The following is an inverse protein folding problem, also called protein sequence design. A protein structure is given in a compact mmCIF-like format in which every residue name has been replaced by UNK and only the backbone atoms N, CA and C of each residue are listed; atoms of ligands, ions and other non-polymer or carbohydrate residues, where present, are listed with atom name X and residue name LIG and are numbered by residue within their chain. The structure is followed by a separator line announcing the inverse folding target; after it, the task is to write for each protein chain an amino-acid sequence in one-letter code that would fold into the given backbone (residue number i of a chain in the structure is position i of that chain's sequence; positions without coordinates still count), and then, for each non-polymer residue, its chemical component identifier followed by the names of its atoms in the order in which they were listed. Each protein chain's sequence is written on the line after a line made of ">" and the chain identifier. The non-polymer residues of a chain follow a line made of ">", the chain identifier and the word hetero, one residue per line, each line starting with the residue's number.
data_IF_197765428134
#
_entry.id   IF_197765428134
#
_cell.length_a   1.000
_cell.length_b   1.000
_cell.length_c   1.000
_cell.angle_alpha   90.00
_cell.angle_beta   90.00
_cell.angle_gamma   90.00
#
_symmetry.space_group_name_H-M   'P 1'
#
loop_
_entity.id
_entity.type
_entity.pdbx_description
1 polymer ?
#
# COMPACT_ATOMS: atom_id res chain seq x y z
N UNK A 1 1.42 33.94 -17.69
CA UNK A 1 0.69 33.60 -16.17
C UNK A 1 0.61 31.93 -15.95
N UNK A 2 0.00 30.92 -16.90
CA UNK A 2 -0.41 29.91 -16.82
C UNK A 2 1.01 29.11 -16.89
N UNK A 3 1.75 29.20 -17.37
CA UNK A 3 2.98 28.33 -17.99
C UNK A 3 4.04 28.49 -16.10
N UNK A 4 4.23 29.96 -15.87
CA UNK A 4 4.86 30.10 -13.89
C UNK A 4 3.88 29.39 -13.31
N UNK A 5 2.33 29.46 -13.24
CA UNK A 5 1.89 28.79 -12.61
C UNK A 5 1.84 27.17 -12.35
N UNK A 6 2.21 26.33 -13.56
CA UNK A 6 2.26 25.14 -13.82
C UNK A 6 3.81 25.13 -13.05
N UNK A 7 4.96 25.67 -13.62
CA UNK A 7 6.35 25.20 -13.09
C UNK A 7 6.15 25.43 -11.50
N UNK A 8 5.51 26.29 -10.69
CA UNK A 8 5.45 26.51 -9.38
C UNK A 8 4.32 24.83 -8.81
N UNK A 9 3.60 24.81 -9.77
CA UNK A 9 2.86 23.24 -8.81
C UNK A 9 3.59 22.24 -9.15
N UNK A 10 4.48 22.20 -10.30
CA UNK A 10 5.36 21.00 -10.45
C UNK A 10 6.13 20.94 -9.20
N UNK A 11 7.24 22.12 -9.09
CA UNK A 11 8.02 22.22 -8.10
C UNK A 11 7.73 22.05 -6.58
N UNK A 12 6.25 22.67 -6.49
CA UNK A 12 5.63 22.44 -5.13
C UNK A 12 5.20 20.52 -4.71
N UNK A 13 4.89 20.07 -5.84
CA UNK A 13 4.26 18.77 -5.99
C UNK A 13 5.55 17.96 -6.19
N UNK A 14 6.90 18.23 -6.27
CA UNK A 14 8.33 17.42 -6.01
C UNK A 14 8.06 17.86 -4.64
N UNK A 15 8.38 19.00 -4.06
CA UNK A 15 8.90 19.63 -2.57
C UNK A 15 7.88 18.30 -1.89
N UNK A 16 6.55 18.42 -2.00
CA UNK A 16 5.75 17.29 -1.62
C UNK A 16 6.17 15.81 -1.30
N UNK A 17 6.42 15.38 -1.87
CA UNK A 17 7.24 13.87 -2.64
C UNK A 17 8.17 13.71 -2.05
N UNK A 18 9.33 14.75 -2.50
CA UNK A 18 10.57 14.25 -1.52
C UNK A 18 10.84 14.37 0.31
N UNK A 19 9.80 15.59 0.76
CA UNK A 19 9.62 15.28 2.04
C UNK A 19 8.88 14.11 2.82
N UNK A 20 7.86 13.75 1.57
CA UNK A 20 6.63 12.03 2.29
C UNK A 20 7.88 10.91 2.18
N UNK A 21 8.74 11.35 1.02
CA UNK A 21 9.70 9.95 1.15
C UNK A 21 10.64 9.71 2.14
N UNK A 22 11.31 11.35 2.79
CA UNK A 22 11.91 11.61 3.83
C UNK A 22 11.29 11.13 5.39
N UNK A 23 10.44 11.41 5.37
CA UNK A 23 9.01 11.12 6.93
C UNK A 23 8.35 9.69 6.88
N UNK A 24 9.10 8.97 5.29
CA UNK A 24 7.83 7.60 5.60
C UNK A 24 8.53 6.94 6.38
N UNK A 25 9.58 6.61 6.52
CA UNK A 25 10.12 5.07 8.03
C UNK A 25 9.85 6.39 9.46
N UNK A 26 9.38 7.47 9.90
CA UNK A 26 8.53 8.31 11.01
C UNK A 26 7.01 7.66 11.05
N UNK A 27 6.45 8.31 9.97
CA UNK A 27 5.27 8.03 10.11
C UNK A 27 4.59 6.39 9.76
N UNK A 28 5.21 5.96 9.05
CA UNK A 28 4.68 4.87 8.69
C UNK A 28 6.09 3.63 7.89
N UNK A 29 6.61 3.42 9.13
CA UNK A 29 7.60 2.42 9.31
C UNK A 29 7.22 1.01 8.71
N UNK A 30 8.04 0.50 7.58
CA UNK A 30 8.51 -0.75 6.90
C UNK A 30 8.68 -1.66 7.69
N UNK A 31 8.22 -3.14 7.77
CA UNK A 31 9.34 -4.17 8.55
C UNK A 31 10.27 -4.54 8.38
N UNK A 32 11.19 -4.05 6.87
CA UNK A 32 12.67 -3.76 7.01
C UNK A 32 13.38 -2.78 8.36
N UNK A 33 12.37 -1.73 8.14
CA UNK A 33 13.42 -0.71 9.09
C UNK A 33 12.50 -1.19 10.19
N UNK A 34 11.59 -1.35 10.69
CA UNK A 34 10.92 -2.31 11.98
C UNK A 34 12.28 -3.08 12.72
N UNK A 35 12.57 -3.88 11.80
CA UNK A 35 13.36 -5.68 12.19
C UNK A 35 14.39 -5.13 12.27
N UNK A 36 15.33 -3.73 11.52
CA UNK A 36 16.74 -3.57 11.52
C UNK A 36 16.74 -2.83 12.23
N UNK A 37 15.65 -2.23 13.23
CA UNK A 37 16.28 -1.38 14.37
C UNK A 37 14.78 -1.63 16.09
N UNK A 38 15.43 -2.88 15.93
CA UNK A 38 14.46 -3.46 17.46
C UNK A 38 14.17 -2.83 18.06
N UNK A 39 15.32 -1.85 19.10
CA UNK A 39 15.45 -1.21 19.87
C UNK A 39 14.44 0.20 19.54
N UNK A 40 14.04 0.54 18.81
CA UNK A 40 13.39 1.93 18.26
C UNK A 40 11.63 1.27 18.62
N UNK A 41 11.52 -0.11 17.94
CA UNK A 41 10.26 -0.47 18.05
C UNK A 41 9.54 -1.50 19.30
N UNK A 42 10.95 -2.05 19.84
CA UNK A 42 10.40 -2.64 20.97
C UNK A 42 9.22 -2.29 22.08
N UNK A 43 8.10 -3.08 22.34
CA UNK A 43 7.09 -2.69 23.24
C UNK A 43 6.02 -1.86 22.96
N UNK A 44 6.68 -0.96 21.53
CA UNK A 44 5.53 -0.42 20.45
C UNK A 44 4.38 -1.23 19.91
N UNK A 45 2.98 -0.22 19.27
CA UNK A 45 2.20 -0.88 18.26
C UNK A 45 2.95 -1.15 16.92
N UNK A 46 2.66 -2.21 16.03
CA UNK A 46 3.13 -2.43 14.91
C UNK A 46 2.11 -2.94 14.23
N UNK A 47 1.70 -2.37 12.58
CA UNK A 47 0.96 -2.44 11.47
C UNK A 47 1.60 -3.41 10.77
N UNK A 48 1.39 -4.85 10.06
CA UNK A 48 2.13 -5.63 9.07
C UNK A 48 1.50 -6.91 8.39
N UNK A 49 1.35 -6.48 7.17
CA UNK A 49 0.64 -7.95 6.57
C UNK A 49 1.44 -8.67 6.48
N UNK A 50 1.36 -10.41 6.17
CA UNK A 50 1.45 -11.36 6.32
C UNK A 50 0.45 -12.73 5.79
N UNK A 51 1.85 -13.79 5.14
CA UNK A 51 1.33 -14.87 4.88
C UNK A 51 1.22 -16.12 5.88
N UNK A 52 -0.10 -16.42 6.69
CA UNK A 52 -0.42 -17.85 7.13
C UNK A 52 0.73 -19.41 5.99
N UNK A 53 2.23 -19.64 7.16
CA UNK A 53 2.43 -20.60 6.64
C UNK A 53 2.67 -21.90 7.81
N UNK A 54 2.52 -21.40 8.89
CA UNK A 54 2.48 -22.82 10.05
C UNK A 54 1.67 -22.32 10.79
N UNK A 55 0.69 -23.05 11.74
CA UNK A 55 -0.18 -22.44 12.41
C UNK A 55 0.26 -23.50 13.94
N UNK A 56 0.61 -22.99 14.51
CA UNK A 56 0.69 -23.85 15.92
C UNK A 56 -0.18 -23.37 17.02
N UNK A 57 -0.83 -24.50 18.14
CA UNK A 57 -1.61 -24.10 19.20
C UNK A 57 -1.52 -23.05 19.75
N UNK A 58 -0.19 -22.54 19.95
CA UNK A 58 0.47 -21.29 20.71
C UNK A 58 0.72 -19.59 19.91
N UNK A 59 1.03 -20.25 18.32
CA UNK A 59 1.50 -19.04 17.81
C UNK A 59 0.97 -19.06 16.18
N UNK A 60 1.12 -18.60 15.23
CA UNK A 60 1.02 -18.08 13.85
C UNK A 60 2.52 -17.85 13.30
N UNK A 61 3.01 -18.91 12.44
CA UNK A 61 4.21 -18.00 11.61
C UNK A 61 3.67 -17.40 10.67
N UNK A 62 3.85 -16.05 10.37
CA UNK A 62 3.68 -15.32 8.89
C UNK A 62 4.78 -15.10 8.44
N UNK A 63 4.99 -15.21 6.88
CA UNK A 63 5.47 -14.56 6.09
C UNK A 63 5.28 -13.29 6.01
N UNK A 64 6.37 -12.38 6.11
CA UNK A 64 5.99 -10.80 5.32
C UNK A 64 6.02 -11.08 3.91
N UNK A 65 4.91 -9.79 3.46
CA UNK A 65 4.38 -10.20 2.34
C UNK A 65 5.33 -9.05 1.67
N UNK A 66 6.14 -8.09 2.42
CA UNK A 66 6.86 -6.72 1.57
C UNK A 66 8.49 -7.38 2.02
N UNK A 67 9.74 -6.69 2.19
CA UNK A 67 10.77 -6.46 2.52
C UNK A 67 11.06 -6.72 3.73
N UNK A 68 11.85 -7.67 5.12
CA UNK A 68 12.54 -8.62 4.48
C UNK A 68 12.39 -10.27 3.92
N UNK A 69 10.53 -10.14 3.80
CA UNK A 69 10.32 -11.46 3.12
C UNK A 69 10.29 -12.49 4.49
N UNK A 70 10.91 -11.99 5.50
CA UNK A 70 11.07 -13.06 6.39
C UNK A 70 10.08 -13.62 7.18
N UNK A 71 9.79 -14.28 8.36
CA UNK A 71 8.73 -15.65 9.24
C UNK A 71 8.88 -14.79 10.52
N UNK A 72 7.52 -14.03 10.91
CA UNK A 72 7.44 -13.33 12.37
C UNK A 72 6.81 -14.27 12.96
N UNK A 73 6.83 -14.60 14.38
CA UNK A 73 5.78 -15.29 14.95
C UNK A 73 5.01 -14.81 15.77
N UNK A 74 3.51 -14.94 15.28
CA UNK A 74 2.50 -14.33 15.97
C UNK A 74 1.88 -14.83 16.91
N UNK A 75 1.58 -14.18 18.43
CA UNK A 75 0.67 -15.11 19.52
C UNK A 75 -0.37 -14.27 19.84
N UNK A 76 -1.10 -14.80 20.71
CA UNK A 76 -2.67 -13.78 20.76
C UNK A 76 -3.32 -14.08 20.38
N UNK A 77 -3.55 -15.05 18.68
CA UNK A 77 -4.67 -14.98 18.38
C UNK A 77 -5.45 -16.14 18.31
N UNK A 78 -6.59 -15.78 18.10
CA UNK A 78 -7.82 -16.99 18.52
C UNK A 78 -8.40 -17.35 16.89
N UNK A 79 -8.15 -18.69 16.73
CA UNK A 79 -9.09 -18.95 15.66
C UNK A 79 -9.60 -18.64 14.54
N UNK A 80 -9.66 -19.50 13.32
CA UNK A 80 -10.27 -19.19 12.39
C UNK A 80 -8.95 -18.63 11.11
N UNK A 81 -8.28 -18.70 11.32
CA UNK A 81 -6.87 -18.35 10.54
C UNK A 81 -6.47 -20.10 9.78
N UNK A 82 -5.79 -19.94 8.51
CA UNK A 82 -5.72 -21.30 7.80
C UNK A 82 -4.54 -21.23 7.01
N UNK A 83 -4.14 -21.78 6.77
CA UNK A 83 -2.26 -21.73 5.97
C UNK A 83 -2.77 -21.50 4.68
N UNK A 84 -1.68 -20.10 4.14
CA UNK A 84 -2.08 -19.77 3.07
C UNK A 84 -2.70 -18.61 3.19
N UNK A 85 -3.50 -18.52 4.04
CA UNK A 85 -4.35 -17.11 4.35
C UNK A 85 -2.81 -15.81 4.29
N UNK A 86 -3.68 -14.63 3.75
CA UNK A 86 -2.91 -13.44 3.95
C UNK A 86 -4.00 -12.57 5.01
N UNK A 87 -2.93 -12.21 6.04
CA UNK A 87 -3.49 -11.65 7.23
C UNK A 87 -2.67 -10.26 7.55
N UNK A 88 -3.13 -9.18 8.08
CA UNK A 88 -3.23 -7.69 8.33
C UNK A 88 -2.84 -8.17 9.79
N UNK A 89 -1.98 -7.62 10.66
CA UNK A 89 -1.50 -7.85 12.02
C UNK A 89 -1.37 -6.66 12.83
N UNK A 90 -2.25 -6.20 14.08
CA UNK A 90 -1.88 -4.96 14.34
C UNK A 90 -1.48 -5.60 15.47
N UNK A 91 -0.75 -5.39 16.53
CA UNK A 91 0.24 -6.05 17.93
C UNK A 91 1.35 -5.29 17.92
N UNK A 92 2.00 -6.24 19.09
CA UNK A 92 2.81 -4.87 20.23
C UNK A 92 3.76 -6.20 19.86
N UNK A 93 5.25 -5.65 19.26
CA UNK A 93 6.24 -6.09 19.15
C UNK A 93 7.32 -6.32 20.12
N UNK A 94 7.86 -8.13 20.18
CA UNK A 94 8.26 -8.75 21.69
C UNK A 94 9.44 -8.68 20.77
N UNK A 95 10.60 -8.32 21.37
CA UNK A 95 12.27 -8.74 20.88
C UNK A 95 11.93 -8.24 19.08
N UNK A 96 12.50 -9.31 18.41
CA UNK A 96 12.80 -9.21 16.98
C UNK A 96 12.43 -9.87 16.01
N UNK A 97 11.52 -10.88 16.73
CA UNK A 97 10.65 -11.97 15.59
C UNK A 97 9.65 -12.25 16.50
N UNK A 98 8.82 -11.87 17.34
CA UNK A 98 7.67 -11.93 17.99
C UNK A 98 6.97 -10.41 17.68
N UNK A 99 5.67 -10.63 17.68
CA UNK A 99 4.19 -10.00 17.62
C UNK A 99 2.98 -10.24 18.06
N UNK A 100 2.63 -9.96 19.66
CA UNK A 100 1.49 -10.40 20.31
C UNK A 100 0.34 -9.40 19.49
N UNK A 101 -0.49 -10.18 18.95
CA UNK A 101 -1.53 -9.34 18.20
C UNK A 101 -2.47 -9.30 19.51
N UNK A 102 -2.90 -7.94 18.96
CA UNK A 102 -3.90 -7.41 19.18
C UNK A 102 -5.53 -7.44 18.48
N UNK A 103 -5.22 -7.66 17.27
CA UNK A 103 -6.41 -7.58 15.92
C UNK A 103 -5.36 -8.45 14.75
N UNK A 104 -6.03 -9.05 14.76
CA UNK A 104 -5.69 -9.92 13.02
C UNK A 104 -6.71 -10.29 11.90
N UNK A 105 -7.32 -9.52 10.95
CA UNK A 105 -7.75 -9.37 9.86
C UNK A 105 -7.32 -10.16 8.85
N UNK A 106 -7.84 -11.68 8.50
CA UNK A 106 -8.15 -12.09 7.41
C UNK A 106 -8.27 -11.68 6.18
N UNK A 107 -7.07 -11.17 5.43
CA UNK A 107 -7.66 -10.30 4.08
C UNK A 107 -8.22 -11.55 3.02
N UNK A 108 -8.91 -11.17 2.39
CA UNK A 108 -10.23 -12.20 1.64
C UNK A 108 -9.12 -11.33 0.04
N UNK A 109 -9.03 -12.63 -0.60
CA UNK A 109 -8.11 -12.21 -1.90
C UNK A 109 -9.38 -11.49 -2.86
N UNK A 110 -10.69 -11.82 -2.62
CA UNK A 110 -11.51 -11.36 -3.61
C UNK A 110 -11.59 -9.49 -3.01
N UNK A 111 -12.09 -8.71 -1.62
CA UNK A 111 -11.76 -7.30 -1.38
C UNK A 111 -10.34 -7.04 -1.72
N UNK A 112 -9.38 -7.61 -1.51
CA UNK A 112 -8.00 -7.29 -2.23
C UNK A 112 -7.88 -6.59 -3.58
N UNK A 113 -8.32 -7.88 -4.51
CA UNK A 113 -8.58 -7.38 -5.49
C UNK A 113 -9.16 -6.47 -6.16
N UNK A 114 -10.59 -6.27 -5.57
CA UNK A 114 -11.36 -4.63 -5.84
C UNK A 114 -10.71 -3.84 -5.66
N UNK A 115 -10.06 -3.27 -4.79
CA UNK A 115 -9.73 -2.49 -4.43
C UNK A 115 -8.72 -1.80 -6.07
N UNK A 116 -8.10 -2.83 -6.80
CA UNK A 116 -7.36 -2.06 -7.54
C UNK A 116 -8.27 -2.28 -9.07
N UNK A 117 -9.66 -2.71 -8.31
CA UNK A 117 -10.49 -2.81 -9.66
C UNK A 117 -11.40 -1.35 -9.56
N UNK A 118 -11.32 -0.79 -8.77
CA UNK A 118 -12.39 0.40 -8.29
C UNK A 118 -11.95 1.59 -9.06
N UNK A 119 -11.08 1.70 -9.78
CA UNK A 119 -10.26 2.82 -10.53
C UNK A 119 -10.66 2.50 -11.83
N UNK A 120 -10.95 1.56 -12.58
CA UNK A 120 -11.11 1.04 -13.89
C UNK A 120 -12.39 1.63 -14.14
N UNK A 121 -13.96 1.55 -13.54
CA UNK A 121 -14.97 2.47 -13.97
C UNK A 121 -14.67 3.89 -14.05
N UNK A 122 -13.90 4.82 -13.65
CA UNK A 122 -13.13 5.88 -14.12
C UNK A 122 -12.38 6.04 -15.06
N UNK A 123 -11.97 4.89 -15.74
CA UNK A 123 -11.23 5.20 -17.00
C UNK A 123 -12.41 5.65 -18.31
N UNK A 124 -13.37 4.76 -18.15
CA UNK A 124 -14.19 5.43 -19.43
C UNK A 124 -14.88 6.72 -19.33
N UNK A 125 -15.24 7.26 -18.09
CA UNK A 125 -15.69 8.56 -17.87
C UNK A 125 -14.40 9.90 -18.58
N UNK A 126 -13.12 9.27 -17.64
CA UNK A 126 -12.11 10.00 -18.17
C UNK A 126 -11.91 10.16 -20.11
N UNK A 127 -12.10 9.12 -20.17
CA UNK A 127 -11.88 8.82 -21.96
C UNK A 127 -12.60 9.78 -22.47
N UNK A 128 -14.35 9.57 -21.84
CA UNK A 128 -15.28 9.77 -22.41
C UNK A 128 -15.32 11.75 -22.92
N UNK A 129 -14.59 12.35 -21.20
CA UNK A 129 -14.45 13.68 -21.52
C UNK A 129 -13.43 14.41 -22.34
N UNK A 130 -12.48 13.57 -22.17
CA UNK A 130 -10.97 13.81 -23.03
C UNK A 130 -11.56 13.79 -24.91
N UNK A 131 -12.67 12.62 -25.19
CA UNK A 131 -12.61 12.74 -26.82
C UNK A 131 -13.78 13.08 -26.79
N UNK A 132 -14.28 13.92 -26.12
CA UNK A 132 -15.90 14.71 -26.00
C UNK A 132 -14.61 16.33 -26.21
N UNK A 133 -13.55 16.43 -26.23
CA UNK A 133 -13.30 17.73 -26.42
C UNK A 133 -11.83 17.76 -27.43
N UNK A 134 -11.91 16.77 -27.41
CA UNK A 134 -10.11 16.16 -27.94
C UNK A 134 -10.30 14.74 -29.30
N UNK A 135 -10.37 15.54 -30.74
CA UNK A 135 -9.79 14.26 -31.34
C UNK A 135 -8.80 13.28 -32.03
N UNK A 136 -8.43 12.56 -32.15
CA UNK A 136 -7.23 11.79 -32.82
C UNK A 136 -7.02 12.13 -34.12
N UNK A 137 -6.10 12.59 -34.96
CA UNK A 137 -5.90 13.35 -35.68
C UNK A 137 -5.08 12.12 -36.65
N UNK A 138 -5.15 11.22 -37.37
CA UNK A 138 -4.25 10.28 -37.96
C UNK A 138 -3.64 10.48 -38.91
N UNK A 139 -3.58 11.87 -39.30
CA UNK A 139 -3.09 12.48 -40.77
C UNK A 139 -2.01 12.99 -40.22
N UNK A 140 -1.80 13.50 -39.09
CA UNK A 140 -0.91 14.25 -38.15
C UNK A 140 -0.48 13.83 -37.48
N UNK A 141 -0.65 12.49 -36.75
CA UNK A 141 -0.40 11.62 -35.25
C UNK A 141 -0.54 12.74 -33.76
N UNK A 142 -1.52 13.63 -34.33
CA UNK A 142 -1.46 14.50 -32.95
C UNK A 142 -3.23 14.46 -32.28
N UNK A 143 -3.26 15.08 -31.11
CA UNK A 143 -4.69 15.18 -31.13
C UNK A 143 -5.46 16.95 -31.16
N UNK A 144 -6.62 16.96 -31.29
CA UNK A 144 -6.70 18.35 -32.29
C UNK A 144 -7.78 18.42 -31.06
N UNK A 145 -8.19 20.34 -30.66
CA UNK A 145 -9.38 20.44 -29.85
C UNK A 145 -10.64 20.12 -31.28
N UNK A 146 -11.84 19.98 -30.72
CA UNK A 146 -12.89 19.38 -31.46
C UNK A 146 -13.92 20.97 -31.48
N UNK A 147 -13.51 22.28 -32.37
CA UNK A 147 -13.85 23.45 -32.21
C UNK A 147 -15.89 22.92 -32.32
N UNK A 148 -16.20 22.88 -31.78
CA UNK A 148 -17.87 22.97 -31.68
C UNK A 148 -18.12 24.43 -32.68
N UNK A 149 -19.08 23.63 -33.58
CA UNK A 149 -19.71 24.48 -34.27
C UNK A 149 -21.06 25.02 -33.59
#
# INVERSE_FOLDING_TARGET
>A
MRRIVAVISVVALLSLMTYSYIEHDKKDPDMDYILTNPEKFEGKEIDFCGRAEEIEPSFIKLRLMEAPYTCINVTGVHSGIKKGDVVEVLGTLKGVDEVKAEKVFVIKKLEYSLIFIRSLPAIPFVLYLFFKKWRFNFKKFMFEEVENA
#
